data_IF_392209022883
#
_entry.id   IF_392209022883
#
_cell.length_a   1.000
_cell.length_b   1.000
_cell.length_c   1.000
_cell.angle_alpha   90.00
_cell.angle_beta   90.00
_cell.angle_gamma   90.00
#
_symmetry.space_group_name_H-M   'P 1'
#
loop_
_entity.id
_entity.type
_entity.pdbx_description
1 polymer ?
#
# COMPACT_ATOMS: atom_id res chain seq x y z
N UNK A 1 -11.72 -9.66 -3.61
CA UNK A 1 -10.04 -9.57 -3.48
C UNK A 1 -9.46 -10.49 -4.28
N UNK A 2 -9.34 -11.41 -4.67
CA UNK A 2 -8.23 -12.79 -5.46
C UNK A 2 -8.36 -11.88 -7.53
N UNK A 3 -9.00 -11.05 -7.47
CA UNK A 3 -8.87 -10.58 -8.87
C UNK A 3 -7.61 -9.39 -8.99
N UNK A 4 -7.47 -8.49 -8.01
CA UNK A 4 -6.20 -7.62 -7.70
C UNK A 4 -4.94 -8.70 -7.39
N UNK A 5 -5.69 -9.72 -6.75
CA UNK A 5 -3.83 -10.49 -6.86
C UNK A 5 -3.46 -10.75 -7.55
N UNK A 6 -4.70 -11.41 -8.81
CA UNK A 6 -4.43 -12.28 -9.88
C UNK A 6 -3.51 -11.20 -10.94
N UNK A 7 -4.55 -10.05 -10.80
CA UNK A 7 -4.01 -9.03 -11.81
C UNK A 7 -2.59 -8.71 -11.64
N UNK A 8 -2.52 -8.51 -10.25
CA UNK A 8 -1.00 -7.77 -9.67
C UNK A 8 0.40 -9.11 -10.20
N UNK A 9 0.10 -10.11 -9.97
CA UNK A 9 0.67 -11.21 -10.30
C UNK A 9 1.29 -11.63 -11.96
N UNK A 10 -0.09 -10.64 -12.62
CA UNK A 10 -0.27 -10.99 -14.12
C UNK A 10 1.02 -10.29 -14.87
N UNK A 11 0.65 -8.72 -14.47
CA UNK A 11 1.04 -7.81 -14.84
C UNK A 11 1.86 -6.13 -14.06
N UNK A 12 2.16 -7.02 -12.84
CA UNK A 12 2.46 -5.84 -11.95
C UNK A 12 1.09 -4.42 -11.48
N UNK A 13 0.10 -4.84 -11.83
CA UNK A 13 -0.87 -3.77 -12.39
C UNK A 13 -1.94 -4.36 -11.26
N UNK A 14 -2.75 -4.29 -10.10
CA UNK A 14 -3.97 -4.66 -9.61
C UNK A 14 -4.83 -4.31 -10.40
N UNK A 15 -4.89 -3.39 -10.98
CA UNK A 15 -5.53 -2.54 -11.70
C UNK A 15 -6.49 -3.51 -13.13
N UNK A 16 -5.01 -3.79 -13.75
CA UNK A 16 -5.61 -4.42 -15.09
C UNK A 16 -5.48 -5.66 -15.31
N UNK A 17 -7.20 -6.24 -15.79
CA UNK A 17 -6.97 -7.53 -16.21
C UNK A 17 -6.97 -7.54 -17.74
N UNK A 18 -6.53 -9.23 -17.95
CA UNK A 18 -6.30 -9.49 -19.31
C UNK A 18 -7.77 -8.68 -20.19
N UNK A 19 -8.80 -9.43 -19.78
CA UNK A 19 -9.56 -9.11 -21.13
C UNK A 19 -10.23 -7.64 -20.95
N UNK A 20 -9.59 -6.51 -20.35
CA UNK A 20 -10.02 -5.00 -20.19
C UNK A 20 -11.32 -4.85 -19.59
N UNK A 21 -12.15 -5.85 -18.53
CA UNK A 21 -13.19 -5.23 -17.90
C UNK A 21 -12.88 -4.32 -17.00
N UNK A 22 -13.43 -3.42 -16.83
CA UNK A 22 -13.36 -2.20 -15.75
C UNK A 22 -13.94 -2.79 -14.77
N UNK A 23 -13.61 -2.42 -13.54
CA UNK A 23 -14.33 -2.38 -11.81
C UNK A 23 -14.67 -0.78 -11.13
N UNK A 24 -15.22 -0.66 -10.71
CA UNK A 24 -15.98 0.37 -9.84
C UNK A 24 -15.03 1.31 -9.09
N UNK A 25 -14.13 0.13 -8.39
CA UNK A 25 -12.94 0.75 -7.28
C UNK A 25 -11.79 0.69 -8.40
N UNK A 26 -10.62 1.53 -7.99
CA UNK A 26 -9.44 1.61 -8.71
C UNK A 26 -8.57 1.56 -7.24
N UNK A 27 -7.66 0.59 -7.27
CA UNK A 27 -6.94 0.50 -5.95
C UNK A 27 -5.58 1.52 -6.35
N UNK A 28 -5.24 2.64 -5.65
CA UNK A 28 -4.34 3.89 -6.16
C UNK A 28 -3.51 3.24 -5.98
N UNK A 29 -2.22 3.96 -6.70
CA UNK A 29 -0.99 3.46 -6.38
C UNK A 29 -0.06 4.70 -5.57
N UNK A 30 0.29 3.85 -4.19
CA UNK A 30 0.89 4.08 -2.97
C UNK A 30 2.21 5.18 -3.86
N UNK A 31 1.98 6.94 -3.52
CA UNK A 31 3.17 7.22 -3.44
C UNK A 31 3.34 7.90 -2.36
N UNK A 32 4.83 8.34 -1.48
CA UNK A 32 5.34 8.62 -0.68
C UNK A 32 3.90 10.11 0.01
N UNK A 33 3.90 11.05 -0.86
CA UNK A 33 3.29 12.18 -0.52
C UNK A 33 1.72 11.96 0.16
N UNK A 34 0.82 11.39 -0.75
CA UNK A 34 -0.61 10.64 -0.81
C UNK A 34 -0.59 9.54 0.41
N UNK A 35 0.28 8.74 0.60
CA UNK A 35 0.10 7.37 1.37
C UNK A 35 -0.92 6.72 0.80
N UNK A 36 -1.48 6.87 0.03
CA UNK A 36 -2.80 6.32 -0.43
C UNK A 36 -2.80 4.36 -0.04
N UNK A 37 -4.08 4.15 0.10
CA UNK A 37 -4.04 2.61 -0.03
C UNK A 37 -5.82 2.31 0.16
N UNK A 38 -5.86 0.94 -0.86
CA UNK A 38 -7.12 0.43 -0.53
C UNK A 38 -7.55 -0.35 0.91
N UNK A 39 -8.52 0.26 1.44
CA UNK A 39 -9.51 -0.36 2.09
C UNK A 39 -9.87 -1.86 1.71
N UNK A 40 -9.62 -2.77 2.09
CA UNK A 40 -10.42 -4.10 1.69
C UNK A 40 -11.51 -4.44 2.68
N UNK A 41 -12.94 -4.00 2.48
CA UNK A 41 -13.84 -4.24 3.20
C UNK A 41 -15.25 -4.95 2.37
N UNK A 42 -16.37 -4.98 2.92
CA UNK A 42 -17.55 -5.36 1.94
C UNK A 42 -17.69 -4.75 1.12
N UNK A 43 -17.64 -2.59 1.18
CA UNK A 43 -17.67 -1.98 0.65
C UNK A 43 -15.97 -1.81 0.55
N UNK A 44 -15.28 -1.28 -0.62
CA UNK A 44 -14.08 -0.99 -1.26
C UNK A 44 -14.09 0.41 -0.91
N UNK A 45 -13.41 1.08 -0.06
CA UNK A 45 -13.16 2.25 -0.20
C UNK A 45 -11.32 2.46 -0.36
N UNK A 46 -11.18 3.89 -1.10
CA UNK A 46 -9.83 4.37 -0.95
C UNK A 46 -9.32 4.93 0.57
N UNK A 47 -8.29 4.73 1.15
CA UNK A 47 -8.00 5.47 2.64
C UNK A 47 -6.90 6.45 2.14
N UNK A 48 -6.09 7.32 3.26
CA UNK A 48 -5.25 7.91 3.25
C UNK A 48 -4.36 7.15 4.47
N UNK A 49 -3.09 7.79 4.34
CA UNK A 49 -2.18 7.66 5.50
C UNK A 49 -2.26 6.49 6.81
N UNK A 50 -2.85 5.17 6.40
CA UNK A 50 -3.33 4.66 7.70
C UNK A 50 -2.44 4.37 8.96
N UNK A 51 -2.94 4.67 9.90
CA UNK A 51 -2.43 4.66 11.06
C UNK A 51 -1.28 5.34 11.31
N UNK A 52 -1.23 6.70 10.70
CA UNK A 52 0.36 7.27 10.52
C UNK A 52 1.19 7.71 11.66
N UNK A 53 0.03 8.14 12.49
CA UNK A 53 0.96 8.38 13.99
C UNK A 53 1.77 7.57 14.33
N UNK A 54 0.85 5.68 14.69
CA UNK A 54 1.66 4.58 15.38
C UNK A 54 3.24 4.59 14.01
N UNK A 55 2.90 4.58 12.87
CA UNK A 55 3.88 4.55 12.26
C UNK A 55 5.10 5.16 12.22
N UNK A 56 4.54 6.62 12.70
CA UNK A 56 5.74 7.65 13.55
C UNK A 56 6.26 7.58 14.98
N UNK A 57 5.54 6.69 15.73
CA UNK A 57 6.02 6.84 16.81
C UNK A 57 7.15 5.00 16.78
N UNK A 58 6.84 4.15 16.27
CA UNK A 58 7.96 3.47 16.08
C UNK A 58 8.42 2.85 15.01
N UNK A 59 8.72 4.43 14.28
CA UNK A 59 9.60 4.70 13.31
C UNK A 59 10.79 5.24 14.04
N UNK A 60 10.12 6.43 14.90
CA UNK A 60 11.06 7.08 16.27
C UNK A 60 11.66 6.30 17.10
N UNK A 61 11.08 5.24 17.66
CA UNK A 61 11.94 4.15 18.52
C UNK A 61 12.62 2.95 17.34
N UNK A 62 12.37 3.05 16.59
CA UNK A 62 13.38 1.68 15.92
C UNK A 62 14.93 2.51 14.96
N UNK A 63 14.86 4.04 14.92
CA UNK A 63 15.67 4.91 14.51
C UNK A 63 16.35 5.44 16.31
N UNK A 64 15.93 5.54 17.08
CA UNK A 64 16.39 5.66 18.45
C UNK A 64 17.55 3.90 18.88
N UNK A 65 17.13 3.48 18.67
CA UNK A 65 17.60 1.90 19.15
C UNK A 65 18.75 1.57 18.35
N UNK A 66 18.99 1.85 17.09
CA UNK A 66 19.52 1.44 16.27
C UNK A 66 21.15 1.59 16.34
N UNK A 67 21.97 1.04 16.51
CA UNK A 67 23.19 1.45 16.81
C UNK A 67 23.97 1.69 15.37
N UNK A 68 24.62 3.16 15.81
CA UNK A 68 25.15 3.27 14.18
C UNK A 68 26.11 2.14 13.69
N UNK A 69 25.56 1.95 12.62
CA UNK A 69 26.62 0.77 11.94
C UNK A 69 28.15 1.11 11.77
N UNK A 70 28.82 -0.17 11.89
CA UNK A 70 30.05 0.63 12.23
C UNK A 70 30.62 0.77 10.03
N UNK A 71 31.12 2.01 10.21
CA UNK A 71 31.14 1.78 9.52
C UNK A 71 33.06 1.39 8.67
N UNK A 72 32.58 0.32 8.29
CA UNK A 72 33.91 -0.48 6.98
C UNK A 72 34.72 0.85 6.20
#
# INVERSE_FOLDING_TARGET
MMRYWANFAKTGNPNRPENGTSYNTTWPRRTQPSKQHLVLNVNETVGCAHRVEYCKFWGSIRHNWTPPSPSC
#
